data_IF_864578519818
#
_entry.id   IF_864578519818
#
_cell.length_a   1.000
_cell.length_b   1.000
_cell.length_c   1.000
_cell.angle_alpha   90.00
_cell.angle_beta   90.00
_cell.angle_gamma   90.00
#
_symmetry.space_group_name_H-M   'P 1'
#
loop_
_entity.id
_entity.type
_entity.pdbx_description
1 polymer ?
#
# COMPACT_ATOMS: atom_id res chain seq x y z
N UNK A 1 36.46 2.04 -35.31
CA UNK A 1 36.10 2.72 -34.16
C UNK A 1 34.26 2.13 -34.65
N UNK A 2 33.73 1.45 -34.75
CA UNK A 2 32.12 1.06 -35.41
C UNK A 2 31.57 -0.15 -34.79
N UNK A 3 32.35 -1.05 -33.90
CA UNK A 3 32.29 -2.11 -33.28
C UNK A 3 31.63 -1.90 -31.86
N UNK A 4 32.27 -1.13 -30.98
CA UNK A 4 32.01 -0.72 -29.91
C UNK A 4 30.59 -0.04 -29.46
N UNK A 5 30.11 1.03 -29.95
CA UNK A 5 28.58 1.60 -30.07
C UNK A 5 27.77 0.63 -30.19
N UNK A 6 27.96 -0.33 -31.43
CA UNK A 6 26.57 -1.16 -31.37
C UNK A 6 26.26 -2.34 -30.23
N UNK A 7 27.41 -2.76 -29.35
CA UNK A 7 27.19 -3.20 -28.45
C UNK A 7 27.06 -2.49 -27.41
N UNK A 8 27.15 -1.44 -26.84
CA UNK A 8 26.41 -0.54 -25.63
C UNK A 8 24.97 -0.52 -25.98
N UNK A 9 24.55 -0.09 -27.25
CA UNK A 9 22.95 -0.19 -27.40
C UNK A 9 22.72 -1.38 -27.57
N UNK A 10 22.85 -2.53 -27.83
CA UNK A 10 21.89 -4.11 -27.35
C UNK A 10 21.58 -3.98 -25.71
N UNK A 11 23.37 -3.54 -25.07
CA UNK A 11 22.59 -3.85 -23.59
C UNK A 11 21.89 -2.61 -23.06
N UNK A 12 21.68 -1.68 -23.11
CA UNK A 12 20.69 -0.42 -22.95
C UNK A 12 18.98 -0.94 -23.21
N UNK A 13 19.03 -2.10 -24.38
CA UNK A 13 17.58 -2.38 -24.54
C UNK A 13 17.55 -3.35 -24.07
N UNK A 14 18.37 -4.64 -23.49
CA UNK A 14 18.40 -5.40 -22.57
C UNK A 14 18.27 -5.58 -21.68
N UNK A 15 18.26 -4.40 -21.04
CA UNK A 15 18.28 -3.68 -19.84
C UNK A 15 16.99 -3.43 -19.32
N UNK A 16 16.21 -2.43 -20.36
CA UNK A 16 14.76 -2.19 -20.06
C UNK A 16 14.14 -3.24 -20.21
N UNK A 17 14.15 -5.18 -21.60
CA UNK A 17 13.48 -5.53 -21.66
C UNK A 17 13.36 -6.47 -20.61
N UNK A 18 14.30 -6.79 -19.26
CA UNK A 18 14.25 -7.80 -17.85
C UNK A 18 12.82 -7.28 -17.14
N UNK A 19 12.22 -6.44 -17.00
CA UNK A 19 11.24 -5.62 -16.50
C UNK A 19 10.20 -5.76 -16.92
N UNK A 20 9.80 -6.09 -17.91
CA UNK A 20 8.88 -6.08 -18.94
C UNK A 20 7.76 -7.61 -18.81
N UNK A 21 7.88 -8.74 -18.69
CA UNK A 21 7.70 -10.23 -19.11
C UNK A 21 6.83 -10.48 -17.99
N UNK A 22 5.21 -9.93 -17.83
CA UNK A 22 4.44 -10.40 -16.91
C UNK A 22 3.57 -10.95 -17.89
N UNK A 23 3.10 -12.29 -18.09
CA UNK A 23 1.93 -12.67 -18.74
C UNK A 23 0.70 -12.79 -18.07
N UNK A 24 -0.22 -11.87 -18.70
CA UNK A 24 -1.87 -12.29 -17.76
C UNK A 24 -2.29 -13.27 -17.78
N UNK A 25 -3.23 -13.73 -17.25
CA UNK A 25 -4.30 -14.92 -17.37
C UNK A 25 -5.26 -15.07 -16.20
N UNK A 26 -6.99 -15.65 -16.64
CA UNK A 26 -7.51 -15.68 -15.89
C UNK A 26 -7.20 -16.54 -14.48
N UNK A 27 -7.41 -15.83 -13.43
CA UNK A 27 -7.51 -17.02 -12.21
C UNK A 27 -8.52 -18.28 -12.35
N UNK A 28 -8.05 -19.25 -12.43
CA UNK A 28 -9.23 -20.73 -12.76
C UNK A 28 -9.17 -21.16 -11.79
N UNK A 29 -8.26 -21.02 -11.12
CA UNK A 29 -7.88 -22.36 -9.62
C UNK A 29 -8.46 -21.10 -8.52
N UNK A 30 -9.66 -22.24 -7.11
CA UNK A 30 -9.75 -21.40 -6.11
C UNK A 30 -8.24 -21.92 -4.95
N UNK A 31 -7.58 -20.92 -4.55
CA UNK A 31 -6.51 -21.62 -4.38
C UNK A 31 -6.57 -22.15 -3.09
N UNK A 32 -5.71 -23.68 -3.16
CA UNK A 32 -5.90 -24.36 -1.58
C UNK A 32 -6.01 -23.90 -0.07
N UNK A 33 -6.50 -24.25 0.80
CA UNK A 33 -6.39 -23.76 2.09
C UNK A 33 -5.14 -24.17 2.82
N UNK A 34 -4.24 -23.37 3.43
CA UNK A 34 -2.89 -23.80 4.32
C UNK A 34 -3.75 -23.68 5.37
N UNK A 35 -3.30 -24.78 6.27
CA UNK A 35 -3.99 -25.05 7.66
C UNK A 35 -2.89 -24.37 8.79
N UNK A 36 -3.90 -23.54 9.16
CA UNK A 36 -2.99 -22.40 10.37
C UNK A 36 -4.12 -22.53 11.38
N UNK A 37 -3.69 -22.02 12.39
CA UNK A 37 -4.71 -21.85 13.46
C UNK A 37 -5.84 -21.56 13.47
N UNK A 38 -7.05 -21.91 14.58
CA UNK A 38 -8.52 -21.27 14.60
C UNK A 38 -8.81 -20.60 15.33
N UNK A 39 -7.40 -19.60 15.67
CA UNK A 39 -7.54 -18.24 17.02
C UNK A 39 -7.55 -16.97 15.72
N UNK A 40 -8.44 -16.38 16.29
CA UNK A 40 -8.59 -15.02 15.46
C UNK A 40 -7.47 -13.77 16.02
N UNK A 41 -6.98 -14.45 17.25
CA UNK A 41 -5.92 -13.23 17.51
C UNK A 41 -4.44 -13.82 16.99
N UNK A 42 -4.51 -15.30 16.91
CA UNK A 42 -3.07 -15.94 16.30
C UNK A 42 -2.92 -15.22 14.60
N UNK A 43 -4.27 -15.59 14.26
CA UNK A 43 -4.64 -15.02 12.50
C UNK A 43 -3.97 -13.88 12.71
N UNK A 44 -4.40 -12.78 13.39
CA UNK A 44 -4.10 -11.38 13.42
C UNK A 44 -2.56 -11.36 13.10
N UNK A 45 -1.87 -11.65 14.43
CA UNK A 45 -0.53 -11.65 14.75
C UNK A 45 0.39 -12.20 13.46
N UNK A 46 0.00 -13.63 12.98
CA UNK A 46 0.58 -13.86 11.82
C UNK A 46 0.14 -13.36 10.58
N UNK A 47 -0.44 -12.34 10.48
CA UNK A 47 -1.05 -11.28 9.34
C UNK A 47 -1.88 -11.97 8.03
N UNK A 48 -2.51 -13.25 8.76
CA UNK A 48 -3.59 -13.95 8.05
C UNK A 48 -5.01 -13.21 8.08
N UNK A 49 -4.98 -12.22 7.62
CA UNK A 49 -6.12 -11.27 7.58
C UNK A 49 -7.15 -11.35 7.06
N UNK A 50 -6.88 -12.51 5.89
CA UNK A 50 -8.33 -13.08 5.13
C UNK A 50 -9.29 -13.95 5.93
N UNK A 51 -8.37 -14.53 6.74
CA UNK A 51 -8.95 -15.39 7.61
C UNK A 51 -9.69 -14.67 8.56
N UNK A 52 -8.75 -14.17 9.43
CA UNK A 52 -9.75 -13.39 10.70
C UNK A 52 -10.76 -12.71 9.98
N UNK A 53 -10.54 -12.27 8.80
CA UNK A 53 -11.93 -11.25 8.66
C UNK A 53 -13.06 -12.50 8.28
N UNK A 54 -13.06 -13.19 7.64
CA UNK A 54 -13.72 -14.63 7.77
C UNK A 54 -13.56 -15.12 9.26
N UNK A 55 -13.31 -15.12 9.89
CA UNK A 55 -13.93 -15.70 11.55
C UNK A 55 -14.11 -14.97 12.02
N UNK A 56 -14.44 -13.83 11.75
CA UNK A 56 -15.14 -12.62 12.51
C UNK A 56 -16.76 -12.73 12.59
N UNK A 57 -17.39 -12.77 11.46
CA UNK A 57 -18.77 -13.01 12.22
C UNK A 57 -18.86 -14.22 12.95
N UNK A 58 -18.05 -15.23 12.86
CA UNK A 58 -18.16 -16.26 14.36
C UNK A 58 -18.22 -15.83 15.33
N UNK A 59 -17.36 -15.12 15.69
CA UNK A 59 -17.17 -14.52 16.84
C UNK A 59 -18.44 -13.36 17.00
N UNK A 60 -18.57 -13.02 15.94
CA UNK A 60 -19.18 -11.92 16.25
C UNK A 60 -21.25 -12.23 16.84
N UNK A 61 -20.99 -13.13 16.51
CA UNK A 61 -22.77 -14.76 16.36
C UNK A 61 -22.84 -15.09 18.05
N UNK A 62 -21.27 -14.94 18.70
CA UNK A 62 -21.39 -15.44 20.06
C UNK A 62 -22.58 -14.55 20.87
N UNK A 63 -23.01 -15.31 21.91
CA UNK A 63 -23.61 -13.99 23.17
C UNK A 63 -22.72 -13.73 23.95
N UNK A 64 -21.94 -14.65 24.41
CA UNK A 64 -21.25 -13.87 25.71
C UNK A 64 -19.62 -14.31 25.04
N UNK A 65 -19.03 -12.81 24.77
CA UNK A 65 -17.42 -12.09 24.53
C UNK A 65 -16.79 -12.25 25.32
N UNK A 66 -16.20 -12.17 25.58
CA UNK A 66 -14.90 -12.01 26.32
C UNK A 66 -14.18 -10.51 25.93
N UNK A 67 -13.25 -9.71 27.04
CA UNK A 67 -13.01 -8.50 26.38
C UNK A 67 -11.74 -8.74 25.29
N UNK A 68 -10.95 -9.92 25.10
CA UNK A 68 -10.03 -10.64 24.23
C UNK A 68 -10.85 -10.96 22.86
N UNK A 69 -12.31 -11.24 22.55
CA UNK A 69 -12.51 -11.82 21.47
C UNK A 69 -13.20 -10.69 20.94
N UNK A 70 -13.49 -9.80 22.15
CA UNK A 70 -13.98 -8.00 21.17
C UNK A 70 -13.06 -7.49 20.68
N UNK A 71 -11.66 -7.22 21.72
CA UNK A 71 -10.63 -6.71 20.93
C UNK A 71 -9.94 -7.29 19.63
N UNK A 72 -9.78 -8.60 19.51
CA UNK A 72 -9.53 -9.23 18.01
C UNK A 72 -10.74 -9.09 17.29
N UNK A 73 -11.96 -9.37 17.80
CA UNK A 73 -13.05 -9.08 16.44
C UNK A 73 -12.90 -7.08 15.90
N UNK A 74 -12.59 -6.19 17.10
CA UNK A 74 -12.28 -4.57 16.69
C UNK A 74 -11.39 -4.90 15.58
N UNK A 75 -10.03 -5.15 16.06
CA UNK A 75 -8.80 -5.54 15.49
C UNK A 75 -8.99 -6.19 13.97
N UNK A 76 -10.05 -7.08 14.02
CA UNK A 76 -10.23 -7.81 12.10
C UNK A 76 -11.50 -7.01 11.58
N UNK A 77 -11.97 -5.63 12.24
CA UNK A 77 -12.52 -4.81 11.45
C UNK A 77 -11.88 -3.58 11.25
N UNK A 78 -11.32 -3.49 11.92
CA UNK A 78 -10.22 -1.66 11.94
C UNK A 78 -9.74 -2.00 10.52
N UNK A 79 -8.70 -3.53 10.29
CA UNK A 79 -7.99 -3.55 9.67
C UNK A 79 -8.76 -3.61 7.82
N UNK A 80 -10.10 -4.32 8.24
CA UNK A 80 -11.42 -4.43 7.01
C UNK A 80 -11.66 -2.97 6.62
N UNK A 81 -11.53 -2.42 6.96
CA UNK A 81 -11.81 -0.75 7.07
C UNK A 81 -13.67 -0.78 7.62
N UNK A 82 -13.83 -1.88 8.60
CA UNK A 82 -15.06 -1.61 9.10
C UNK A 82 -15.16 -0.65 10.11
N UNK A 83 -14.47 0.70 10.00
CA UNK A 83 -14.43 1.43 11.19
C UNK A 83 -15.38 1.69 12.45
N UNK A 84 -16.75 1.62 11.66
CA UNK A 84 -17.88 1.86 13.11
C UNK A 84 -17.77 0.77 13.86
N UNK A 85 -17.74 -0.54 13.35
CA UNK A 85 -18.21 -1.96 13.86
C UNK A 85 -17.05 -1.63 14.78
N UNK A 86 -15.82 -1.95 14.32
CA UNK A 86 -14.24 -1.92 15.14
C UNK A 86 -14.28 -0.83 16.02
N UNK A 87 -14.84 0.26 16.34
CA UNK A 87 -14.79 0.87 17.48
C UNK A 87 -15.42 0.58 18.31
N UNK A 88 -17.13 0.31 18.08
CA UNK A 88 -18.01 -0.35 19.05
C UNK A 88 -17.53 -1.21 19.37
N UNK A 89 -17.33 -2.29 19.27
CA UNK A 89 -16.11 -3.65 19.33
C UNK A 89 -15.35 -3.37 20.22
N UNK A 90 -14.28 -2.00 20.11
CA UNK A 90 -12.94 -1.85 20.65
C UNK A 90 -13.46 -1.64 21.97
N UNK A 91 -14.42 -0.28 21.83
CA UNK A 91 -14.87 0.28 23.29
C UNK A 91 -15.70 -0.72 24.20
N UNK A 92 -16.23 -1.78 23.38
CA UNK A 92 -16.97 -3.31 24.45
C UNK A 92 -16.12 -3.54 25.30
N UNK A 93 -15.06 -3.93 24.53
CA UNK A 93 -13.69 -4.84 25.18
C UNK A 93 -13.06 -3.63 26.31
N UNK A 94 -13.22 -2.80 26.35
CA UNK A 94 -12.76 -1.94 27.05
C UNK A 94 -13.53 -1.89 28.28
N UNK A 95 -14.60 -1.36 28.41
CA UNK A 95 -15.71 -1.97 29.47
C UNK A 95 -15.63 -3.26 30.26
N UNK A 96 -15.32 -4.13 29.53
CA UNK A 96 -15.21 -5.55 30.42
C UNK A 96 -13.84 -5.42 31.48
N UNK A 97 -12.82 -4.40 31.56
CA UNK A 97 -11.42 -4.41 32.40
C UNK A 97 -10.70 -5.16 31.84
N UNK A 98 -9.98 -5.12 30.23
CA UNK A 98 -8.85 -5.88 29.97
C UNK A 98 -8.11 -5.87 30.97
N UNK A 99 -6.91 -7.14 30.82
CA UNK A 99 -5.62 -6.89 31.43
C UNK A 99 -4.86 -5.52 31.01
N UNK A 100 -4.05 -5.12 31.38
CA UNK A 100 -2.99 -3.46 31.29
C UNK A 100 -2.69 -3.79 29.94
N UNK A 101 -2.04 -4.87 29.44
CA UNK A 101 -1.50 -5.13 28.10
C UNK A 101 -2.34 -5.17 26.89
N UNK A 102 -3.70 -5.83 27.31
CA UNK A 102 -4.53 -6.09 25.84
C UNK A 102 -5.55 -4.23 25.82
N UNK A 103 -4.95 -3.35 26.94
CA UNK A 103 -5.91 -2.22 27.29
C UNK A 103 -4.99 -1.25 26.51
N UNK A 104 -3.82 -1.33 26.54
CA UNK A 104 -2.64 -1.04 25.77
C UNK A 104 -3.12 -0.94 24.19
N UNK A 105 -2.96 -2.81 23.70
CA UNK A 105 -3.27 -2.76 22.50
C UNK A 105 -4.73 -2.24 21.82
N UNK A 106 -5.96 -2.53 22.74
CA UNK A 106 -7.18 -1.69 22.33
C UNK A 106 -7.30 -0.17 21.93
N UNK A 107 -6.61 0.44 23.08
CA UNK A 107 -6.50 1.82 22.82
C UNK A 107 -5.29 2.06 21.62
N UNK A 108 -4.03 1.45 21.19
CA UNK A 108 -3.66 1.59 20.03
C UNK A 108 -4.35 1.65 18.57
N UNK A 109 -5.26 0.37 18.68
CA UNK A 109 -6.06 0.09 17.56
C UNK A 109 -7.02 1.40 17.45
N UNK A 110 -7.68 2.10 18.57
CA UNK A 110 -8.59 3.05 18.36
C UNK A 110 -8.01 4.03 17.70
N UNK A 111 -6.44 4.44 18.49
CA UNK A 111 -5.50 5.43 17.73
C UNK A 111 -5.73 5.22 16.25
N UNK A 112 -5.65 4.05 15.69
CA UNK A 112 -5.14 4.45 14.15
C UNK A 112 -6.36 4.24 13.89
N UNK A 113 -7.72 3.52 14.61
CA UNK A 113 -8.72 3.87 13.62
C UNK A 113 -9.40 5.48 13.28
N UNK A 114 -8.96 6.17 14.76
CA UNK A 114 -9.52 7.42 14.77
C UNK A 114 -8.09 8.34 13.66
N UNK A 115 -6.77 7.83 13.73
CA UNK A 115 -6.14 7.96 12.20
C UNK A 115 -6.89 8.21 11.05
N UNK A 116 -7.14 7.15 10.56
CA UNK A 116 -8.09 6.42 9.70
C UNK A 116 -9.03 7.21 8.98
N UNK A 117 -9.18 7.78 10.15
CA UNK A 117 -11.26 8.44 9.67
C UNK A 117 -10.93 9.86 10.35
N UNK A 118 -9.37 10.17 10.17
CA UNK A 118 -9.14 11.63 10.09
C UNK A 118 -9.43 12.83 11.51
N UNK A 119 -10.13 11.79 12.58
CA UNK A 119 -10.40 12.38 13.95
C UNK A 119 -9.00 12.56 14.47
N UNK A 120 -7.90 13.29 14.48
CA UNK A 120 -6.98 13.33 15.11
C UNK A 120 -6.67 13.77 16.72
N UNK A 121 -7.45 14.34 16.88
CA UNK A 121 -8.08 14.52 18.55
C UNK A 121 -8.21 13.09 19.22
N UNK A 122 -9.15 12.38 18.62
CA UNK A 122 -9.65 11.01 19.67
C UNK A 122 -8.37 10.18 19.22
N UNK A 123 -7.60 10.35 18.23
CA UNK A 123 -6.72 9.34 18.03
C UNK A 123 -5.48 9.96 18.97
N UNK A 124 -4.81 11.33 19.17
CA UNK A 124 -3.86 11.20 20.42
C UNK A 124 -4.09 10.97 21.62
N UNK A 125 -5.83 11.50 21.56
CA UNK A 125 -6.52 10.85 23.12
C UNK A 125 -6.06 9.33 23.28
N UNK A 126 -6.39 8.46 21.99
CA UNK A 126 -6.34 7.17 22.55
C UNK A 126 -5.07 6.86 22.43
N UNK A 127 -3.79 7.10 21.87
CA UNK A 127 -2.28 7.16 21.60
C UNK A 127 -1.84 7.34 23.03
N UNK A 128 -2.54 8.46 23.86
CA UNK A 128 -1.90 8.84 25.23
C UNK A 128 -1.95 7.19 26.18
N UNK A 129 -3.41 6.83 25.65
CA UNK A 129 -3.72 5.80 26.81
C UNK A 129 -3.15 4.51 26.22
N UNK A 130 -2.85 4.19 25.64
CA UNK A 130 -1.99 3.32 24.86
C UNK A 130 -0.61 3.26 25.26
N UNK A 131 0.19 4.31 25.52
CA UNK A 131 1.22 4.91 25.99
C UNK A 131 1.75 4.65 27.83
N UNK A 132 0.31 5.15 28.10
CA UNK A 132 0.20 5.19 30.12
C UNK A 132 0.02 3.28 29.84
N UNK A 133 -0.03 2.72 29.31
CA UNK A 133 -0.67 1.36 29.53
C UNK A 133 0.52 0.19 28.94
N UNK A 134 1.67 1.15 28.46
CA UNK A 134 2.69 0.55 27.78
C UNK A 134 3.60 0.44 26.53
N UNK A 135 2.24 0.55 25.76
CA UNK A 135 3.00 0.88 24.40
C UNK A 135 3.94 1.84 24.34
N UNK A 136 4.74 1.59 23.16
CA UNK A 136 6.31 2.77 23.00
C UNK A 136 6.03 3.46 21.79
N UNK A 137 4.95 4.73 22.49
CA UNK A 137 4.98 5.55 21.06
C UNK A 137 6.01 6.50 21.00
N UNK A 138 6.20 6.95 19.43
CA UNK A 138 7.61 7.89 19.20
C UNK A 138 7.11 9.55 19.79
N UNK A 139 7.32 10.02 20.36
CA UNK A 139 6.99 11.37 20.81
C UNK A 139 6.40 12.18 19.69
N UNK A 140 7.17 12.29 18.44
CA UNK A 140 6.93 13.18 17.41
C UNK A 140 5.87 12.50 16.37
N UNK A 141 4.63 11.17 16.98
CA UNK A 141 3.83 11.13 16.42
C UNK A 141 2.37 11.36 17.15
N UNK A 142 2.88 11.68 18.61
CA UNK A 142 2.12 12.66 19.40
C UNK A 142 2.09 13.99 19.13
N UNK A 143 3.23 14.41 18.99
CA UNK A 143 2.93 15.76 18.10
C UNK A 143 2.10 16.06 17.19
N UNK A 144 2.54 15.18 16.16
CA UNK A 144 2.06 15.33 14.75
C UNK A 144 0.20 15.13 15.22
N UNK A 145 0.04 14.23 16.09
CA UNK A 145 -1.63 14.17 16.43
C UNK A 145 -2.08 15.16 16.85
N UNK A 146 -0.96 16.14 17.30
CA UNK A 146 -1.91 17.20 18.45
C UNK A 146 -1.66 18.53 17.95
N UNK A 147 -0.62 18.24 16.56
CA UNK A 147 -0.59 19.84 15.89
C UNK A 147 -1.68 19.53 14.59
N UNK A 148 -2.24 18.54 14.13
CA UNK A 148 -3.68 18.02 13.36
C UNK A 148 -4.69 18.25 14.17
N UNK A 149 -4.98 17.96 15.78
CA UNK A 149 -6.24 18.45 16.51
C UNK A 149 -7.38 19.44 15.88
N UNK A 150 -8.36 19.87 15.52
CA UNK A 150 -8.95 20.61 15.44
C UNK A 150 -9.08 21.18 14.06
N UNK A 151 -7.87 20.65 13.26
CA UNK A 151 -7.73 20.92 11.93
C UNK A 151 -8.88 20.30 11.30
N UNK A 152 -9.74 20.68 10.25
CA UNK A 152 -10.45 19.83 9.08
C UNK A 152 -9.93 19.79 7.98
N UNK A 153 -9.35 19.02 8.27
CA UNK A 153 -8.40 18.30 6.77
C UNK A 153 -9.03 17.77 5.43
N UNK A 154 -8.50 17.47 4.23
CA UNK A 154 -9.33 16.90 3.39
C UNK A 154 -10.82 17.47 3.06
N UNK A 155 -10.65 19.29 3.02
CA UNK A 155 -11.87 19.28 2.57
C UNK A 155 -12.06 19.97 0.99
N UNK A 156 -12.94 18.94 0.04
CA UNK A 156 -13.14 19.07 -0.88
C UNK A 156 -14.40 20.38 -1.46
N UNK A 157 -13.91 20.74 -2.61
CA UNK A 157 -14.84 22.05 -3.32
C UNK A 157 -14.54 21.50 -4.65
N UNK A 158 -15.26 22.59 -5.56
CA UNK A 158 -15.13 22.42 -6.97
C UNK A 158 -16.41 21.06 -7.42
N UNK A 159 -15.18 19.98 -8.27
CA UNK A 159 -15.69 18.63 -9.02
C UNK A 159 -15.72 18.04 -7.76
N UNK A 160 -16.23 17.16 -7.52
CA UNK A 160 -16.29 15.31 -6.66
C UNK A 160 -15.95 14.22 -7.37
N UNK A 161 -15.98 14.71 -8.68
CA UNK A 161 -15.07 13.93 -9.77
C UNK A 161 -14.06 14.08 -10.55
N UNK A 162 -12.95 14.08 -11.16
CA UNK A 162 -12.28 14.55 -11.78
C UNK A 162 -11.60 13.39 -12.49
N UNK A 163 -10.63 14.11 -13.81
CA UNK A 163 -10.16 13.21 -15.01
C UNK A 163 -9.15 13.71 -15.52
N UNK A 164 -7.79 13.59 -15.03
CA UNK A 164 -6.71 14.02 -15.78
C UNK A 164 -5.49 13.23 -16.04
N UNK A 165 -5.20 13.57 -16.98
CA UNK A 165 -3.88 13.19 -17.72
C UNK A 165 -3.16 12.41 -17.05
N UNK A 166 -2.36 11.40 -16.85
CA UNK A 166 -0.90 11.12 -16.52
C UNK A 166 -0.02 10.90 -17.59
N UNK A 167 0.99 11.10 -17.11
CA UNK A 167 2.45 11.17 -17.95
C UNK A 167 3.02 10.12 -18.26
N UNK A 168 2.91 9.82 -19.41
CA UNK A 168 3.78 8.44 -19.55
C UNK A 168 4.93 8.33 -19.85
N UNK A 169 6.15 8.12 -19.46
CA UNK A 169 7.67 8.39 -19.75
C UNK A 169 8.09 8.00 -18.11
N UNK A 170 9.23 7.44 -18.22
CA UNK A 170 10.38 6.76 -17.03
C UNK A 170 10.40 7.95 -15.58
N UNK A 171 9.94 7.23 -14.70
CA UNK A 171 10.49 5.65 -13.84
C UNK A 171 8.32 5.93 -14.49
N UNK A 172 8.32 4.71 -14.61
CA UNK A 172 6.83 3.56 -15.28
C UNK A 172 5.73 4.02 -13.86
N UNK A 173 5.52 4.86 -13.30
CA UNK A 173 4.70 5.26 -12.37
C UNK A 173 3.25 5.92 -12.83
N UNK A 174 2.43 6.32 -11.91
CA UNK A 174 1.31 6.98 -12.59
C UNK A 174 1.97 8.41 -11.98
N UNK A 175 1.40 9.15 -13.06
CA UNK A 175 2.20 10.37 -12.53
C UNK A 175 1.05 11.64 -13.24
N UNK A 176 0.52 12.28 -12.28
CA UNK A 176 -0.27 13.53 -12.38
C UNK A 176 0.56 14.96 -12.45
N UNK A 177 -0.28 16.28 -13.22
CA UNK A 177 0.09 17.24 -12.97
C UNK A 177 -1.07 17.73 -12.09
N UNK A 178 -0.35 18.68 -10.62
CA UNK A 178 -1.69 18.80 -9.94
C UNK A 178 -0.99 20.52 -9.40
N UNK A 179 -1.80 21.39 -8.91
CA UNK A 179 -1.50 22.81 -8.22
C UNK A 179 -1.74 22.49 -6.69
N UNK A 180 -0.17 22.94 -6.35
CA UNK A 180 -0.66 23.40 -4.82
C UNK A 180 -0.32 25.00 -4.72
N UNK A 181 -1.03 25.67 -3.46
CA UNK A 181 -1.15 26.89 -2.92
C UNK A 181 -1.67 27.48 -3.83
N UNK A 182 -2.88 27.56 -5.11
CA UNK A 182 -2.82 28.60 -5.63
C UNK A 182 -1.49 29.08 -6.67
N UNK A 183 -0.64 28.58 -6.91
CA UNK A 183 0.97 29.55 -7.66
C UNK A 183 1.84 28.02 -8.40
N UNK A 184 1.90 26.96 -8.00
CA UNK A 184 3.33 26.59 -8.76
C UNK A 184 2.54 24.91 -8.97
N UNK A 185 2.14 24.87 -10.45
CA UNK A 185 2.07 22.99 -10.93
C UNK A 185 3.46 22.42 -11.09
N UNK A 186 2.81 21.25 -10.22
CA UNK A 186 3.78 19.97 -10.52
C UNK A 186 3.69 18.90 -10.48
N UNK A 187 4.55 17.63 -10.58
CA UNK A 187 4.52 16.82 -10.95
C UNK A 187 4.30 15.94 -9.59
N UNK A 188 2.79 15.34 -9.65
CA UNK A 188 3.12 14.05 -8.50
C UNK A 188 2.72 12.51 -9.01
N UNK A 189 3.63 11.86 -8.00
CA UNK A 189 3.41 10.56 -8.16
C UNK A 189 2.31 9.77 -7.50
N UNK A 190 1.21 9.31 -7.66
CA UNK A 190 0.24 8.15 -7.14
C UNK A 190 0.68 7.50 -6.08
N UNK A 191 1.03 7.13 -4.87
CA UNK A 191 1.97 6.28 -4.63
C UNK A 191 0.33 5.74 -3.46
N UNK A 192 0.27 4.36 -3.49
CA UNK A 192 -0.51 3.81 -2.36
C UNK A 192 0.90 3.20 -1.70
N UNK A 193 1.59 3.28 -1.99
CA UNK A 193 2.68 2.09 -0.88
C UNK A 193 2.88 3.46 0.28
N UNK A 194 3.55 4.66 0.18
CA UNK A 194 3.92 6.04 1.01
C UNK A 194 2.25 6.08 1.79
N UNK A 195 2.80 5.32 3.06
CA UNK A 195 1.25 5.87 4.18
C UNK A 195 1.00 7.49 4.51
N UNK A 196 1.67 8.57 3.62
CA UNK A 196 1.85 10.01 4.19
C UNK A 196 2.16 10.49 2.52
N UNK A 197 1.79 11.79 2.08
CA UNK A 197 2.22 12.32 0.72
C UNK A 197 3.36 13.23 1.42
N UNK A 198 4.34 12.90 0.43
CA UNK A 198 5.37 13.87 0.73
C UNK A 198 5.57 14.97 -0.17
N UNK A 199 6.50 15.98 -0.04
CA UNK A 199 6.81 17.41 -0.74
C UNK A 199 8.70 17.33 -0.18
N UNK A 200 9.19 17.50 -1.51
CA UNK A 200 10.78 17.69 -1.31
C UNK A 200 11.10 19.14 -0.47
N UNK A 201 12.01 19.22 0.06
CA UNK A 201 12.07 20.33 0.82
C UNK A 201 12.16 21.68 -0.23
N UNK A 202 13.06 21.92 -1.66
CA UNK A 202 13.03 22.30 -2.59
C UNK A 202 11.41 23.12 -2.65
N UNK A 203 10.85 22.67 -2.68
CA UNK A 203 8.72 22.68 -3.22
C UNK A 203 8.56 22.99 -2.23
N UNK A 204 8.53 22.55 -0.92
CA UNK A 204 8.39 23.48 -0.08
C UNK A 204 8.56 24.82 0.77
N UNK A 205 9.94 24.94 0.36
CA UNK A 205 10.16 26.71 0.42
C UNK A 205 9.95 26.84 -0.72
N UNK A 206 9.78 26.68 -1.75
CA UNK A 206 9.05 27.66 -3.35
C UNK A 206 7.92 28.05 -3.06
N UNK A 207 6.46 26.86 -2.25
CA UNK A 207 5.58 27.10 -1.70
C UNK A 207 5.10 27.91 -0.62
N UNK A 208 6.15 28.60 -0.20
CA UNK A 208 6.00 28.65 1.42
C UNK A 208 5.27 28.11 2.11
N UNK A 209 5.78 26.41 2.54
CA UNK A 209 4.97 25.65 3.59
C UNK A 209 5.93 25.86 5.19
N UNK A 210 5.02 26.30 5.90
CA UNK A 210 5.40 26.38 7.25
C UNK A 210 5.17 24.69 8.07
N UNK A 211 6.10 24.22 8.18
CA UNK A 211 6.28 23.21 9.49
C UNK A 211 4.70 23.43 10.51
N UNK A 212 4.32 22.39 10.77
CA UNK A 212 3.16 22.28 12.05
C UNK A 212 3.77 22.43 13.10
N UNK A 213 5.07 22.59 13.47
CA UNK A 213 5.86 22.32 14.60
C UNK A 213 7.31 22.32 14.79
N UNK A 214 8.29 22.49 16.13
CA UNK A 214 9.50 22.35 16.10
C UNK A 214 9.89 20.68 15.82
N UNK A 215 9.16 19.73 15.92
CA UNK A 215 9.24 18.59 16.00
C UNK A 215 9.44 17.82 14.67
N UNK A 216 10.27 16.53 14.87
CA UNK A 216 10.89 16.03 13.48
C UNK A 216 10.07 14.39 13.44
N UNK A 217 9.68 13.92 12.26
CA UNK A 217 9.73 12.28 12.51
C UNK A 217 10.37 11.39 12.04
N UNK A 218 10.26 10.44 11.78
CA UNK A 218 11.35 9.63 11.14
C UNK A 218 10.35 8.71 10.36
N UNK A 219 10.98 8.54 8.53
CA UNK A 219 10.34 7.29 8.03
C UNK A 219 11.13 6.34 7.38
N UNK A 220 10.84 5.12 7.36
CA UNK A 220 11.67 4.20 6.72
C UNK A 220 10.94 3.95 5.84
N UNK A 221 11.52 3.93 4.76
CA UNK A 221 11.35 3.57 3.45
C UNK A 221 11.60 1.77 3.37
N UNK A 222 11.30 1.29 2.68
CA UNK A 222 11.55 -0.37 2.47
C UNK A 222 12.89 -0.87 2.91
N UNK A 223 14.03 -0.14 1.97
CA UNK A 223 15.54 -0.67 1.74
C UNK A 223 16.23 0.47 2.60
N UNK A 224 15.90 1.44 3.36
CA UNK A 224 16.56 2.84 3.58
C UNK A 224 16.78 2.58 5.39
N UNK A 225 17.38 3.36 5.62
CA UNK A 225 17.76 3.90 6.90
C UNK A 225 16.49 5.07 7.58
N UNK A 226 16.72 5.09 8.79
CA UNK A 226 15.04 6.00 8.79
C UNK A 226 15.33 7.75 8.50
N UNK A 227 14.71 7.75 7.55
CA UNK A 227 14.73 9.37 6.88
C UNK A 227 13.82 10.28 7.94
N UNK A 228 14.77 11.46 8.16
CA UNK A 228 13.93 12.73 9.15
C UNK A 228 12.97 12.95 7.99
N UNK A 229 12.03 13.84 8.76
CA UNK A 229 10.91 14.61 8.07
C UNK A 229 10.56 15.86 9.26
N UNK A 230 10.10 16.56 8.38
CA UNK A 230 8.96 17.27 9.03
C UNK A 230 7.71 17.16 8.35
N UNK A 231 6.63 17.82 9.11
CA UNK A 231 5.04 17.73 8.84
C UNK A 231 4.86 19.24 8.38
N UNK A 232 4.07 19.13 7.54
CA UNK A 232 3.42 20.65 7.14
C UNK A 232 1.53 20.43 6.12
N UNK A 233 0.81 21.47 6.31
CA UNK A 233 -0.32 21.35 5.87
C UNK A 233 -0.52 22.21 4.84
N UNK A 234 -0.42 21.56 3.29
CA UNK A 234 -0.96 22.39 2.08
C UNK A 234 -2.04 22.86 2.26
N UNK A 235 -2.48 23.84 2.12
CA UNK A 235 -3.35 24.68 1.90
C UNK A 235 -4.28 24.41 1.07
N UNK A 236 -4.10 24.32 0.04
CA UNK A 236 -4.80 23.94 -1.25
C UNK A 236 -3.79 22.81 -2.19
N UNK A 237 -4.37 21.92 -2.71
CA UNK A 237 -3.91 20.70 -3.41
C UNK A 237 -5.15 20.51 -4.93
N UNK A 238 -4.90 20.81 -5.94
CA UNK A 238 -5.48 20.91 -7.00
C UNK A 238 -5.37 19.86 -8.13
N UNK A 239 -6.54 19.52 -8.14
CA UNK A 239 -6.34 17.80 -9.45
C UNK A 239 -7.85 18.67 -10.49
N UNK A 240 -6.81 19.15 -11.71
CA UNK A 240 -7.73 19.73 -12.61
C UNK A 240 -8.68 21.15 -11.79
N UNK A 241 -10.06 20.60 -11.43
CA UNK A 241 -11.03 21.20 -11.10
C UNK A 241 -11.79 20.97 -9.61
N UNK A 242 -11.00 20.09 -9.14
CA UNK A 242 -10.84 19.69 -7.73
C UNK A 242 -10.13 20.21 -7.21
N UNK A 243 -10.64 20.74 -5.79
CA UNK A 243 -9.82 21.77 -5.04
C UNK A 243 -9.54 20.89 -3.88
N UNK A 244 -8.84 20.12 -3.33
CA UNK A 244 -8.75 19.61 -1.56
C UNK A 244 -7.54 20.41 -0.09
N UNK A 245 -8.81 21.05 0.11
CA UNK A 245 -7.95 22.14 1.15
C UNK A 245 -7.41 20.90 2.53
N UNK A 246 -6.47 21.73 3.25
CA UNK A 246 -6.07 21.30 4.08
C UNK A 246 -5.51 19.72 4.31
N UNK A 247 -4.49 19.78 3.37
CA UNK A 247 -3.70 18.39 2.90
C UNK A 247 -2.28 18.09 3.57
N UNK A 248 -2.58 16.90 4.66
CA UNK A 248 -1.47 16.91 6.01
C UNK A 248 -0.23 16.43 4.44
N UNK A 249 1.02 16.71 5.00
CA UNK A 249 2.14 16.33 3.93
C UNK A 249 3.48 16.11 4.98
N UNK A 250 4.30 15.09 4.78
CA UNK A 250 5.74 15.46 5.26
C UNK A 250 6.73 15.72 4.30
N UNK A 251 7.69 17.11 4.78
CA UNK A 251 8.71 17.18 4.38
C UNK A 251 9.86 16.88 4.38
N UNK A 252 10.84 16.35 3.03
CA UNK A 252 11.66 15.45 3.25
C UNK A 252 13.07 16.46 2.40
N UNK A 253 14.24 15.80 2.62
CA UNK A 253 15.17 16.51 1.62
C UNK A 253 15.52 16.04 0.76
N UNK A 254 15.94 16.65 -0.22
CA UNK A 254 15.83 16.80 -1.33
C UNK A 254 16.67 15.29 -2.05
N UNK A 255 18.08 15.62 -1.32
CA UNK A 255 18.66 14.20 -1.17
C UNK A 255 18.09 12.42 -1.59
N UNK A 256 16.80 12.88 -0.50
CA UNK A 256 16.50 11.77 -0.11
C UNK A 256 15.19 11.18 -1.68
N UNK A 257 14.36 12.46 -1.90
CA UNK A 257 13.58 12.17 -2.77
C UNK A 257 14.01 12.01 -4.59
N UNK A 258 15.73 11.40 -4.62
CA UNK A 258 16.08 11.52 -6.02
C UNK A 258 16.71 9.78 -5.95
N UNK A 259 16.40 9.42 -7.40
CA UNK A 259 16.23 8.41 -7.91
C UNK A 259 17.41 8.39 -9.04
N UNK A 260 17.86 7.44 -9.05
CA UNK A 260 19.05 6.50 -10.40
C UNK A 260 18.43 5.88 -11.28
N UNK A 261 17.65 6.47 -12.49
CA UNK A 261 17.49 5.40 -13.34
C UNK A 261 18.83 4.51 -14.27
N UNK A 262 19.10 3.43 -13.90
CA UNK A 262 19.91 2.46 -14.40
C UNK A 262 21.63 2.91 -14.12
N UNK A 263 21.51 3.03 -12.96
CA UNK A 263 22.42 4.18 -12.32
C UNK A 263 23.07 5.33 -12.84
N UNK A 264 22.83 5.73 -13.89
CA UNK A 264 23.05 6.91 -14.53
C UNK A 264 22.60 8.44 -14.59
N UNK A 265 20.48 7.89 -15.00
CA UNK A 265 20.31 9.03 -14.68
C UNK A 265 19.20 9.38 -13.01
N UNK A 266 19.52 10.80 -12.59
CA UNK A 266 19.02 10.95 -11.47
C UNK A 266 17.61 11.65 -12.29
N UNK A 267 16.69 10.68 -11.55
CA UNK A 267 15.15 11.61 -11.67
C UNK A 267 14.95 11.93 -9.94
N UNK A 268 14.45 13.50 -9.71
CA UNK A 268 13.45 14.34 -8.28
C UNK A 268 12.44 14.07 -8.51
N UNK A 269 11.44 13.88 -7.40
CA UNK A 269 10.57 13.41 -7.28
C UNK A 269 9.99 14.90 -6.38
N UNK A 270 9.50 15.68 -6.98
CA UNK A 270 8.99 16.78 -6.01
C UNK A 270 7.49 16.28 -5.01
N UNK A 271 6.84 16.04 -5.01
CA UNK A 271 5.55 15.68 -4.41
C UNK A 271 5.14 13.94 -4.62
N UNK A 272 5.11 13.13 -3.53
CA UNK A 272 4.38 11.92 -3.63
C UNK A 272 3.09 11.87 -2.81
N UNK A 273 1.74 11.64 -3.94
CA UNK A 273 0.31 11.61 -2.91
C UNK A 273 0.05 10.16 -2.46
N UNK A 274 0.24 10.01 -1.42
CA UNK A 274 0.68 9.14 -0.85
C UNK A 274 -0.98 8.42 0.04
N UNK A 275 -1.38 7.35 0.64
CA UNK A 275 -2.13 6.98 1.25
C UNK A 275 -3.01 7.60 2.15
N UNK A 276 -2.53 8.74 2.97
CA UNK A 276 -3.66 9.57 3.95
C UNK A 276 -4.03 10.51 2.56
N UNK A 277 -3.63 10.67 1.66
CA UNK A 277 -4.72 11.41 0.84
C UNK A 277 -5.71 10.85 0.32
N UNK A 278 -4.93 9.75 -0.76
CA UNK A 278 -5.71 8.30 -1.57
C UNK A 278 -7.06 7.91 -0.86
N UNK A 279 -7.05 7.69 0.10
CA UNK A 279 -8.04 6.80 1.03
C UNK A 279 -9.62 7.75 0.77
N UNK A 280 -9.04 9.04 0.63
CA UNK A 280 -10.59 10.31 0.37
C UNK A 280 -11.07 10.07 -0.60
N UNK A 281 -10.60 8.85 -1.66
CA UNK A 281 -11.15 8.39 -3.11
C UNK A 281 -11.33 7.23 -3.24
N UNK A 282 -12.60 7.30 -4.07
CA UNK A 282 -12.21 5.90 -5.39
C UNK A 282 -11.42 6.43 -6.41
N UNK A 283 -10.15 5.95 -6.60
CA UNK A 283 -9.28 5.88 -7.59
C UNK A 283 -9.38 4.89 -8.68
N UNK A 284 -8.82 6.04 -10.34
CA UNK A 284 -9.58 4.71 -11.30
C UNK A 284 -7.96 5.49 -12.10
N UNK A 285 -6.95 4.21 -12.21
CA UNK A 285 -5.81 4.39 -12.63
C UNK A 285 -6.18 3.51 -14.37
N UNK A 286 -6.27 4.46 -15.55
CA UNK A 286 -6.71 3.88 -17.14
C UNK A 286 -5.19 4.22 -17.87
N UNK A 287 -3.93 2.78 -17.47
CA UNK A 287 -2.76 2.78 -18.34
C UNK A 287 -3.03 2.68 -19.97
N UNK A 288 -4.22 2.43 -20.06
CA UNK A 288 -3.86 2.58 -22.09
C UNK A 288 -4.45 3.97 -22.69
N UNK A 289 -5.29 4.74 -21.76
CA UNK A 289 -5.61 5.66 -21.43
C UNK A 289 -4.46 7.04 -21.90
N UNK A 290 -3.52 6.39 -20.14
CA UNK A 290 -2.95 7.70 -19.45
C UNK A 290 -4.25 8.80 -19.05
N UNK A 291 -4.79 8.24 -17.84
CA UNK A 291 -5.76 8.69 -16.88
C UNK A 291 -6.35 8.57 -15.75
N UNK A 292 -6.14 9.35 -15.08
CA UNK A 292 -6.07 9.12 -13.68
C UNK A 292 -7.78 9.57 -13.44
N UNK A 293 -8.31 9.13 -12.88
CA UNK A 293 -10.15 9.33 -12.47
C UNK A 293 -10.02 9.52 -10.63
N UNK A 294 -10.22 10.54 -9.87
CA UNK A 294 -10.89 11.02 -8.62
C UNK A 294 -12.09 11.06 -8.40
N UNK A 295 -12.70 10.37 -7.26
CA UNK A 295 -13.92 10.71 -7.09
C UNK A 295 -14.00 10.34 -5.64
N UNK A 296 -14.30 11.81 -5.14
CA UNK A 296 -14.43 12.15 -3.52
C UNK A 296 -15.71 10.87 -2.99
N UNK A 297 -15.15 9.97 -1.89
CA UNK A 297 -15.69 9.62 -1.24
C UNK A 297 -16.41 9.84 -0.21
N UNK A 298 -17.66 10.20 -0.03
CA UNK A 298 -18.85 10.69 1.21
C UNK A 298 -18.89 9.45 2.16
N UNK A 299 -19.74 9.30 2.93
CA UNK A 299 -19.80 9.09 4.41
C UNK A 299 -20.68 7.73 3.77
N UNK A 300 -21.75 7.43 2.99
CA UNK A 300 -22.33 6.51 2.37
C UNK A 300 -21.74 5.77 1.82
N UNK A 301 -20.67 6.47 0.89
CA UNK A 301 -19.95 4.83 -0.35
C UNK A 301 -18.38 4.06 0.57
N UNK A 302 -18.49 4.41 2.60
CA UNK A 302 -17.22 3.92 3.01
C UNK A 302 -18.38 3.32 3.41
N UNK A 303 -18.59 2.11 3.24
CA UNK A 303 -18.89 -0.05 3.49
C UNK A 303 -18.24 -0.36 2.50
N UNK A 304 -17.01 -1.35 3.19
CA UNK A 304 -16.73 -2.50 2.60
C UNK A 304 -17.72 -3.25 2.42
N UNK A 305 -17.71 -3.79 1.05
CA UNK A 305 -18.27 -5.18 0.71
C UNK A 305 -18.04 -6.56 0.77
N UNK A 306 -19.00 -7.51 0.67
CA UNK A 306 -18.76 -8.97 1.51
C UNK A 306 -17.60 -9.34 0.35
N UNK A 307 -16.81 -8.78 -0.85
CA UNK A 307 -16.05 -9.02 -1.93
C UNK A 307 -14.91 -8.76 -1.83
N UNK A 308 -14.94 -7.45 -0.67
CA UNK A 308 -13.64 -6.87 -0.38
C UNK A 308 -12.41 -7.46 -0.27
N UNK A 309 -11.18 -7.30 -0.96
CA UNK A 309 -9.87 -7.99 -0.74
C UNK A 309 -8.70 -6.73 -0.93
N UNK A 310 -9.23 -5.51 -0.35
CA UNK A 310 -8.27 -4.64 0.06
C UNK A 310 -8.18 -4.64 1.81
N UNK A 311 -7.51 -4.33 2.44
CA UNK A 311 -6.88 -4.54 4.20
C UNK A 311 -6.07 -3.28 4.51
N UNK A 312 -5.95 -3.01 5.25
CA UNK A 312 -5.29 -2.07 6.18
C UNK A 312 -3.96 -2.61 6.88
N UNK A 313 -2.35 -2.42 6.24
CA UNK A 313 -1.61 -3.06 6.99
C UNK A 313 -0.57 -1.67 7.35
N UNK A 314 -0.31 -1.45 8.48
CA UNK A 314 0.34 -0.24 8.81
C UNK A 314 -0.02 1.09 8.03
N UNK A 315 -1.34 1.34 7.74
CA UNK A 315 -2.24 2.72 7.26
C UNK A 315 -1.84 2.44 5.72
N UNK A 316 -1.16 1.32 5.39
CA UNK A 316 -1.40 1.00 3.89
C UNK A 316 -2.20 0.52 3.01
N UNK A 317 -2.75 0.27 2.09
CA UNK A 317 -3.80 -0.80 1.54
C UNK A 317 -2.63 -2.07 0.96
N UNK A 318 -3.21 -3.26 1.92
CA UNK A 318 -2.49 -4.49 1.29
C UNK A 318 -3.66 -5.39 0.42
N UNK A 319 -3.34 -5.99 -0.41
CA UNK A 319 -4.46 -6.74 -1.00
C UNK A 319 -3.92 -8.09 -0.83
N UNK A 320 -4.92 -8.72 -0.73
CA UNK A 320 -5.15 -10.49 -0.69
C UNK A 320 -4.49 -11.08 -2.01
N UNK A 321 -3.68 -11.79 -2.28
CA UNK A 321 -3.39 -12.42 -3.55
C UNK A 321 -2.97 -14.21 -2.98
N UNK A 322 -2.61 -14.98 -4.24
CA UNK A 322 -2.16 -16.33 -4.58
C UNK A 322 -0.59 -15.92 -4.57
N UNK A 323 0.31 -17.24 -4.75
CA UNK A 323 1.47 -17.11 -5.17
C UNK A 323 1.44 -18.75 -5.49
N UNK A 324 1.64 -19.14 -6.68
CA UNK A 324 1.64 -19.98 -7.54
C UNK A 324 0.32 -20.63 -7.21
N UNK A 325 -0.65 -20.32 -6.75
CA UNK A 325 -2.59 -20.60 -7.13
C UNK A 325 -2.57 -21.00 -5.26
N UNK A 326 -1.23 -20.72 -4.60
CA UNK A 326 -1.61 -21.48 -3.24
C UNK A 326 -2.06 -20.82 -2.53
N UNK A 327 -2.35 -20.65 -1.38
CA UNK A 327 -2.35 -19.65 0.10
C UNK A 327 -3.30 -18.86 -0.73
N UNK A 328 -3.66 -17.61 0.68
CA UNK A 328 -3.61 -16.61 0.45
C UNK A 328 -2.70 -15.76 1.48
N UNK A 329 -2.38 -14.59 0.85
CA UNK A 329 -1.18 -14.03 1.26
C UNK A 329 -1.32 -12.48 1.34
N UNK A 330 -0.75 -11.49 1.98
CA UNK A 330 -1.20 -10.03 1.95
C UNK A 330 -0.12 -9.79 1.19
N UNK A 331 -0.23 -8.51 0.14
CA UNK A 331 0.89 -7.84 -0.72
C UNK A 331 0.45 -6.41 -0.56
N UNK A 332 1.48 -5.52 0.08
CA UNK A 332 1.01 -4.28 -0.20
C UNK A 332 1.07 -3.49 -1.84
N UNK A 333 -0.38 -2.88 -1.90
CA UNK A 333 -0.86 -2.19 -3.35
C UNK A 333 0.10 -1.25 -3.12
N UNK A 334 1.19 -0.97 -4.13
CA UNK A 334 1.78 0.10 -4.35
C UNK A 334 2.45 0.79 -5.60
N UNK A 335 1.48 1.32 -6.19
CA UNK A 335 1.40 2.01 -7.86
C UNK A 335 2.75 3.42 -7.63
N UNK A 336 3.24 3.50 -6.59
CA UNK A 336 4.89 4.11 -6.60
C UNK A 336 5.60 2.94 -6.91
N UNK A 337 5.88 1.82 -7.15
CA UNK A 337 7.05 0.78 -7.06
C UNK A 337 6.63 0.21 -8.34
N UNK A 338 7.78 0.29 -9.39
CA UNK A 338 7.80 -0.17 -10.64
C UNK A 338 7.29 -1.52 -11.05
N UNK A 339 8.63 -2.14 -9.78
CA UNK A 339 8.05 -3.29 -9.58
C UNK A 339 7.88 -4.36 -8.64
N UNK A 340 6.64 -5.54 -8.73
CA UNK A 340 6.31 -6.58 -7.76
C UNK A 340 7.53 -7.48 -7.26
N UNK A 341 7.57 -7.42 -5.96
CA UNK A 341 8.49 -8.24 -5.71
C UNK A 341 7.91 -8.96 -4.45
N UNK A 342 8.84 -10.69 -3.85
CA UNK A 342 8.38 -11.03 -3.00
C UNK A 342 9.35 -10.91 -1.98
N UNK A 343 8.75 -11.36 -0.34
CA UNK A 343 9.61 -11.18 1.04
C UNK A 343 10.19 -12.47 1.09
N UNK A 344 10.79 -12.43 1.22
CA UNK A 344 12.08 -13.35 1.17
C UNK A 344 11.56 -14.53 2.18
N UNK A 345 11.32 -13.68 3.52
CA UNK A 345 10.60 -14.49 4.83
C UNK A 345 9.49 -16.04 4.52
N UNK A 346 8.86 -14.75 3.56
CA UNK A 346 7.46 -15.56 3.46
C UNK A 346 7.15 -16.48 2.82
N UNK A 347 8.38 -16.89 1.75
CA UNK A 347 8.83 -17.79 0.72
C UNK A 347 9.28 -18.99 1.26
N UNK A 348 10.67 -19.03 2.48
CA UNK A 348 10.66 -19.72 3.39
C UNK A 348 9.91 -20.83 4.15
N UNK A 349 8.58 -19.84 4.47
CA UNK A 349 7.74 -20.65 4.79
C UNK A 349 6.59 -21.16 4.32
N UNK A 350 6.55 -21.25 2.69
CA UNK A 350 5.62 -21.94 1.78
C UNK A 350 6.66 -23.44 1.61
N UNK A 351 5.40 -24.68 2.29
CA UNK A 351 5.53 -25.86 2.05
C UNK A 351 6.12 -26.44 0.88
N UNK A 352 6.29 -25.79 -0.61
CA UNK A 352 6.95 -25.66 -2.05
C UNK A 352 7.93 -25.60 -1.90
N UNK A 353 8.58 -27.07 -2.62
CA UNK A 353 9.47 -26.83 -3.16
C UNK A 353 9.69 -25.87 -4.74
N UNK A 354 8.78 -24.72 -4.33
CA UNK A 354 8.56 -24.04 -6.04
C UNK A 354 9.66 -23.24 -6.79
N UNK A 355 10.94 -22.97 -5.49
CA UNK A 355 11.77 -22.29 -5.78
C UNK A 355 13.16 -22.64 -6.01
N UNK A 356 13.40 -23.22 -7.04
CA UNK A 356 14.97 -22.97 -7.34
C UNK A 356 15.82 -21.84 -7.37
N UNK A 357 15.90 -21.17 -6.40
CA UNK A 357 16.99 -19.33 -6.29
C UNK A 357 17.84 -19.92 -7.28
N UNK A 358 17.76 -19.44 -8.57
CA UNK A 358 18.72 -19.13 -9.56
C UNK A 358 19.62 -17.76 -8.75
N UNK A 359 20.31 -17.83 -8.29
CA UNK A 359 21.42 -16.44 -7.79
C UNK A 359 21.74 -15.61 -9.08
N UNK A 360 20.60 -14.90 -9.74
CA UNK A 360 20.63 -13.40 -10.29
C UNK A 360 20.17 -12.59 -9.02
N UNK A 361 21.39 -11.38 -9.59
CA UNK A 361 21.42 -10.46 -8.33
C UNK A 361 20.07 -9.26 -9.26
N UNK A 362 19.13 -9.16 -8.30
CA UNK A 362 17.95 -7.68 -9.00
C UNK A 362 18.70 -6.40 -7.93
N UNK A 363 19.08 -5.81 -8.88
CA UNK A 363 18.97 -4.22 -8.22
C UNK A 363 17.68 -3.59 -7.50
N UNK A 364 17.22 -3.18 -6.51
CA UNK A 364 16.07 -2.75 -5.89
C UNK A 364 16.43 -1.71 -5.39
N UNK A 365 15.70 -0.25 -5.53
CA UNK A 365 15.74 0.83 -5.15
C UNK A 365 14.59 1.99 -4.55
N UNK A 366 14.97 1.80 -3.10
CA UNK A 366 13.87 2.65 -2.61
C UNK A 366 13.81 3.67 -2.08
N UNK A 367 12.84 4.48 -1.53
CA UNK A 367 13.14 5.61 -0.85
C UNK A 367 14.44 6.52 0.02
N UNK A 368 15.11 7.10 -0.59
CA UNK A 368 15.96 7.69 0.31
C UNK A 368 17.13 7.37 -0.66
N UNK A 369 17.07 6.81 -1.81
CA UNK A 369 18.50 6.27 -2.54
C UNK A 369 19.03 5.15 -2.36
N UNK A 370 18.69 4.24 -1.23
CA UNK A 370 19.33 2.97 -0.69
C UNK A 370 18.91 1.97 -1.96
N UNK A 371 19.99 1.56 -2.14
CA UNK A 371 20.32 -0.15 -3.17
C UNK A 371 20.50 -1.15 -2.23
N UNK A 372 19.82 -2.43 -2.89
CA UNK A 372 19.60 -3.58 -2.65
C UNK A 372 19.88 -4.50 -3.58
N UNK A 373 20.69 -5.76 -3.11
CA UNK A 373 21.07 -6.91 -4.27
C UNK A 373 19.95 -7.52 -3.93
N UNK A 374 18.94 -7.95 -4.17
CA UNK A 374 18.42 -9.88 -4.09
C UNK A 374 18.29 -10.67 -4.86
N UNK A 375 17.95 -11.98 -4.50
CA UNK A 375 17.34 -13.23 -5.69
C UNK A 375 16.66 -13.00 -5.88
N UNK A 376 16.61 -13.61 -7.28
CA UNK A 376 15.13 -13.66 -8.44
C UNK A 376 14.55 -14.85 -8.18
N UNK A 377 13.30 -14.99 -8.31
CA UNK A 377 12.84 -16.35 -8.40
C UNK A 377 12.10 -16.24 -9.94
N UNK A 378 12.48 -17.30 -10.55
CA UNK A 378 11.73 -17.51 -12.28
C UNK A 378 10.71 -18.36 -11.82
N UNK A 379 9.73 -18.08 -13.15
CA UNK A 379 7.87 -18.53 -13.29
C UNK A 379 7.45 -18.86 -12.06
N UNK A 380 7.35 -17.64 -11.42
CA UNK A 380 6.25 -17.63 -10.23
C UNK A 380 4.39 -16.91 -10.79
N UNK A 381 3.55 -17.48 -10.49
CA UNK A 381 2.29 -17.17 -10.46
C UNK A 381 1.84 -16.43 -9.09
N UNK A 382 1.68 -14.94 -9.83
CA UNK A 382 1.07 -14.29 -8.32
C UNK A 382 -0.25 -13.83 -9.14
N UNK A 383 -1.48 -14.62 -8.23
CA UNK A 383 -2.82 -14.50 -8.47
C UNK A 383 -3.41 -12.95 -7.67
N UNK A 384 -4.16 -12.09 -8.54
CA UNK A 384 -4.76 -11.57 -7.33
C UNK A 384 -6.16 -10.96 -8.50
N UNK A 385 -7.62 -10.78 -7.48
CA UNK A 385 -8.94 -10.29 -7.81
C UNK A 385 -9.45 -12.18 -8.78
N UNK A 386 -9.02 -11.90 -9.78
CA UNK A 386 -9.79 -12.73 -10.96
C UNK A 386 -8.31 -12.96 -11.86
N UNK A 387 -7.66 -12.29 -12.03
CA UNK A 387 -6.44 -12.50 -12.64
C UNK A 387 -5.16 -13.15 -12.28
N UNK A 388 -4.30 -13.89 -12.74
CA UNK A 388 -3.39 -14.31 -12.10
C UNK A 388 -1.86 -13.65 -13.56
N UNK A 389 -0.29 -12.98 -12.65
CA UNK A 389 0.33 -12.68 -13.43
C UNK A 389 1.65 -13.76 -13.62
N UNK A 390 1.94 -14.48 -14.32
CA UNK A 390 3.10 -15.23 -14.51
C UNK A 390 4.77 -14.19 -14.77
N UNK A 391 5.16 -14.40 -13.63
CA UNK A 391 6.46 -13.44 -13.67
C UNK A 391 7.86 -14.58 -14.01
N UNK A 392 8.54 -14.07 -14.79
CA UNK A 392 9.77 -14.82 -15.55
C UNK A 392 10.89 -14.93 -14.31
N UNK A 393 11.11 -13.22 -13.96
CA UNK A 393 11.79 -12.84 -12.85
C UNK A 393 11.61 -12.50 -11.92
N UNK A 394 11.34 -12.77 -11.00
CA UNK A 394 10.40 -11.93 -9.65
C UNK A 394 11.70 -11.75 -8.94
N UNK A 395 12.10 -10.54 -8.03
CA UNK A 395 12.94 -10.54 -7.25
C UNK A 395 12.51 -10.22 -6.09
N UNK A 396 12.88 -10.70 -5.16
CA UNK A 396 13.26 -11.04 -3.84
C UNK A 396 13.82 -9.85 -2.84
N UNK A 397 13.32 -10.00 -1.64
CA UNK A 397 14.16 -9.11 -0.61
C UNK A 397 13.51 -9.56 0.44
N UNK A 398 14.32 -9.17 1.70
CA UNK A 398 13.98 -9.45 3.43
C UNK A 398 13.72 -8.20 3.69
N UNK A 399 12.40 -8.01 3.36
CA UNK A 399 11.16 -7.21 4.51
C UNK A 399 12.01 -6.79 6.04
N UNK A 400 12.41 -7.89 6.90
CA UNK A 400 12.72 -7.79 8.14
C UNK A 400 11.46 -8.57 9.42
N UNK A 401 11.63 -8.68 10.21
CA UNK A 401 10.68 -9.54 11.02
C UNK A 401 9.13 -8.85 11.08
N UNK A 402 9.23 -7.76 11.21
CA UNK A 402 8.37 -6.36 11.16
C UNK A 402 7.44 -6.32 10.19
N UNK A 403 7.66 -6.75 8.62
CA UNK A 403 6.75 -6.70 7.70
C UNK A 403 6.04 -8.09 8.05
N UNK A 404 4.85 -8.27 7.44
CA UNK A 404 4.28 -9.81 7.46
C UNK A 404 3.22 -9.71 6.22
N UNK A 405 3.53 -8.96 5.30
CA UNK A 405 3.35 -9.23 3.71
C UNK A 405 4.15 -10.00 3.29
N UNK A 406 3.51 -11.00 2.32
CA UNK A 406 4.49 -11.49 1.63
C UNK A 406 5.31 -11.10 0.20
N UNK A 407 4.48 -9.64 -0.30
CA UNK A 407 5.67 -9.15 -0.80
C UNK A 407 4.54 -7.54 -1.51
N UNK A 408 4.81 -7.05 -2.72
CA UNK A 408 4.37 -5.64 -2.89
C UNK A 408 4.19 -5.73 -4.44
N UNK A 409 2.75 -5.26 -4.85
CA UNK A 409 2.29 -5.49 -6.00
C UNK A 409 2.15 -4.29 -6.21
N UNK A 410 3.15 -4.12 -7.56
CA UNK A 410 3.76 -2.38 -8.23
C UNK A 410 3.41 -2.85 -9.60
N UNK A 411 4.04 -1.48 -10.42
CA UNK A 411 3.12 -1.38 -11.78
C UNK A 411 3.59 -2.07 -13.04
N UNK A 412 4.23 -3.19 -12.84
CA UNK A 412 4.66 -4.19 -13.66
C UNK A 412 3.33 -5.01 -13.95
N UNK A 413 3.12 -5.36 -12.98
CA UNK A 413 1.49 -6.06 -12.97
C UNK A 413 0.76 -4.88 -13.29
N UNK A 414 0.38 -4.36 -12.30
CA UNK A 414 -0.98 -3.20 -12.49
C UNK A 414 -1.24 -2.44 -13.68
N UNK A 415 0.02 -2.06 -14.28
CA UNK A 415 -0.36 -1.68 -15.63
C UNK A 415 -0.86 -2.41 -16.93
N UNK A 416 -1.33 -3.80 -16.43
CA UNK A 416 -1.76 -4.75 -17.19
C UNK A 416 -3.33 -4.45 -17.46
N UNK A 417 -3.96 -3.32 -16.16
CA UNK A 417 -5.05 -3.40 -16.18
C UNK A 417 -5.71 -1.47 -16.19
N UNK A 418 -6.92 -1.59 -16.13
CA UNK A 418 -7.39 -0.48 -15.69
C UNK A 418 -8.10 -0.73 -13.95
N UNK A 419 -7.12 0.29 -13.54
CA UNK A 419 -7.27 -0.77 -12.18
C UNK A 419 -8.01 0.54 -11.08
N UNK A 420 -8.94 -0.03 -10.41
CA UNK A 420 -9.78 0.95 -9.68
C UNK A 420 -9.28 0.37 -8.32
N UNK A 421 -9.48 1.70 -7.35
CA UNK A 421 -8.58 1.46 -5.65
C UNK A 421 -9.75 2.17 -5.04
N UNK A 422 -10.70 1.79 -4.43
CA UNK A 422 -12.38 2.17 -3.74
C UNK A 422 -11.97 1.56 -2.21
N UNK A 423 -11.34 2.51 -1.46
CA UNK A 423 -11.38 2.47 -0.04
C UNK A 423 -12.88 2.60 0.54
N UNK A 424 -13.53 3.16 0.10
CA UNK A 424 -14.98 2.67 0.50
C UNK A 424 -15.57 1.74 0.59
N UNK A 425 -15.77 0.74 -0.59
CA UNK A 425 -15.66 -0.55 -0.62
C UNK A 425 -14.72 -1.27 -0.28
N UNK A 426 -13.64 -0.94 0.14
CA UNK A 426 -12.31 -1.85 0.51
C UNK A 426 -11.85 -3.26 -0.59
N UNK A 427 -11.76 -2.54 -1.71
CA UNK A 427 -11.63 -3.27 -2.88
C UNK A 427 -11.33 -2.89 -4.33
N UNK A 428 -10.29 -3.56 -4.65
CA UNK A 428 -9.00 -3.09 -5.96
C UNK A 428 -9.91 -3.80 -6.94
N UNK A 429 -10.22 -3.44 -7.59
CA UNK A 429 -10.91 -3.51 -9.23
C UNK A 429 -9.97 -3.83 -10.31
N UNK A 430 -9.75 -5.23 -11.41
CA UNK A 430 -8.65 -4.73 -12.05
C UNK A 430 -9.62 -5.62 -13.72
N UNK A 431 -9.57 -4.40 -14.51
CA UNK A 431 -10.52 -5.04 -15.87
C UNK A 431 -8.79 -5.09 -17.13
N UNK A 432 -8.70 -5.65 -17.88
CA UNK A 432 -7.80 -6.08 -18.54
C UNK A 432 -7.78 -5.25 -19.77
N UNK A 433 -6.61 -4.05 -20.03
CA UNK A 433 -6.33 -3.16 -21.35
C UNK A 433 -6.37 -4.35 -22.75
N UNK A 434 -6.13 -5.35 -22.75
CA UNK A 434 -6.00 -6.06 -24.11
C UNK A 434 -7.09 -7.54 -23.59
N UNK A 435 -7.92 -7.64 -24.47
CA UNK A 435 -8.89 -9.20 -24.40
C UNK A 435 -8.08 -9.83 -24.41
N UNK A 436 -7.92 -10.95 -23.49
CA UNK A 436 -7.13 -11.77 -23.59
C UNK A 436 -7.10 -13.07 -24.58
N UNK A 437 -6.54 -12.79 -25.38
CA UNK A 437 -6.38 -14.04 -26.87
C UNK A 437 -6.58 -15.53 -25.65
N UNK A 438 -7.93 -15.94 -25.87
CA UNK A 438 -8.11 -17.35 -25.42
C UNK A 438 -6.74 -17.96 -24.27
N UNK A 439 -7.26 -18.17 -22.99
CA UNK A 439 -6.31 -18.70 -22.59
C UNK A 439 -5.44 -19.98 -23.25
N UNK A 440 -4.28 -20.57 -22.77
CA UNK A 440 -3.77 -21.55 -22.99
C UNK A 440 -4.48 -22.64 -22.77
N UNK A 441 -4.50 -23.61 -23.61
CA UNK A 441 -5.31 -25.12 -22.78
C UNK A 441 -4.14 -25.22 -21.44
N UNK A 442 -4.55 -25.66 -20.38
CA UNK A 442 -3.61 -26.04 -19.34
C UNK A 442 -3.64 -27.45 -19.65
N UNK A 443 -2.40 -27.62 -19.82
CA UNK A 443 -2.22 -29.40 -19.81
C UNK A 443 -1.73 -29.71 -18.59
N UNK A 444 -2.68 -29.84 -18.34
CA UNK A 444 -3.04 -31.41 -17.28
C UNK A 444 -1.59 -32.41 -16.76
N UNK A 445 -0.30 -32.07 -16.37
CA UNK A 445 0.31 -33.36 -16.11
C UNK A 445 -0.47 -34.38 -15.64
N UNK A 446 -0.99 -35.37 -16.53
CA UNK A 446 -1.45 -37.12 -16.14
C UNK A 446 -2.22 -37.25 -17.70
N UNK A 447 -2.75 -36.47 -17.82
CA UNK A 447 -3.42 -37.55 -19.33
C UNK A 447 -2.83 -37.80 -20.11
N UNK A 448 -2.82 -39.11 -20.01
CA UNK A 448 -1.99 -40.03 -21.04
C UNK A 448 -3.35 -39.75 -22.19
N UNK A 449 -3.00 -39.98 -23.31
CA UNK A 449 -3.95 -39.98 -25.08
C UNK A 449 -4.00 -41.44 -24.65
N UNK A 450 -5.06 -41.85 -24.97
CA UNK A 450 -5.86 -43.72 -25.42
C UNK A 450 -6.10 -43.41 -26.55
#
# INVERSE_FOLDING_TARGET
>A
MSRRLVALIAVLIAGCALYSDVTIVPLIVQPANIDHPNDLNSMIRKADLVRAVQLAPTIEAKQNRSAQELAALGSAELISGRYDDARRHLRAAIELSPFRTTLSNIAWDLSQLEYMTNNYEASLYWAKIAAEHGMVIKKWHTDYLAALSGVNVYQVSGRHTERISMRASHPDVPRIEVRLNKGKTVTGIIDSGAVTSIVSQQLADTIGLKSLGDFQGTFTGLLSEPIPVRFALVDTLEIGDMVVSKVPVAIMADEKMKFFIAGKKEFHIDLLIGTNFLKEFRTELDFRRNLATFTVLTSADRRPTPDQNIFIEKFRPAVRGTINRHGWFMFILDTGSEVTYLNERHVEDLPIQLFAPKIHSAMLQGLGGSQKHGPKVENVDLGFDKWAGVFHNLPMYDAGEADRTAGILGENYLRNFIVTIDFGKMRMDLAPINPLTQAPEVLVPGQKEQ
#
